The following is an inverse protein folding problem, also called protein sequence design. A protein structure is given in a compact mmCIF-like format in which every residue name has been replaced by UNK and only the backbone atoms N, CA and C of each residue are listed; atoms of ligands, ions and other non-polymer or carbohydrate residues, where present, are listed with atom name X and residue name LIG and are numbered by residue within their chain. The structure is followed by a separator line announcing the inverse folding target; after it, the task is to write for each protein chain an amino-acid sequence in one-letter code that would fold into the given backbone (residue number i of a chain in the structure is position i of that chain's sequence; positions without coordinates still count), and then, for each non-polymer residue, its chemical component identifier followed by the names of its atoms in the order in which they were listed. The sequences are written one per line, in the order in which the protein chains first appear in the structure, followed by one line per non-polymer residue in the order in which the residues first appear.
data_IF_266047645411
#
_entry.id   IF_266047645411
#
_cell.length_a   1.000
_cell.length_b   1.000
_cell.length_c   1.000
_cell.angle_alpha   90.00
_cell.angle_beta   90.00
_cell.angle_gamma   90.00
#
_symmetry.space_group_name_H-M   'P 1'
#
loop_
_entity.id
_entity.type
_entity.pdbx_description
1 polymer ?
#
# COMPACT_ATOMS: atom_id res chain seq x y z
N UNK A 1 -17.49 37.32 -5.92
CA UNK A 1 -15.63 37.29 -5.21
C UNK A 1 -15.19 37.61 -4.11
N UNK A 2 -15.45 35.89 -3.47
CA UNK A 2 -14.71 35.59 -2.50
C UNK A 2 -14.60 34.11 -2.73
N UNK A 3 -13.46 33.40 -2.56
CA UNK A 3 -12.95 32.07 -3.11
C UNK A 3 -13.38 30.91 -2.30
N UNK A 4 -14.31 30.18 -3.39
CA UNK A 4 -14.92 29.15 -3.16
C UNK A 4 -13.46 27.53 -2.95
N UNK A 5 -12.36 28.04 -2.60
CA UNK A 5 -11.71 27.41 -2.60
C UNK A 5 -11.05 26.51 -1.36
N UNK A 6 -11.93 26.46 0.15
CA UNK A 6 -11.84 26.02 1.11
C UNK A 6 -12.67 24.82 1.22
N UNK A 7 -12.90 23.79 0.58
CA UNK A 7 -13.24 22.54 0.48
C UNK A 7 -12.60 21.79 -0.54
N UNK A 8 -10.91 21.80 -0.55
CA UNK A 8 -10.37 21.13 -1.31
C UNK A 8 -9.13 19.81 0.14
N UNK A 9 -9.27 20.36 1.21
CA UNK A 9 -8.88 18.82 2.35
C UNK A 9 -9.75 17.82 1.77
N UNK A 10 -8.96 17.20 0.45
CA UNK A 10 -9.47 15.79 0.35
C UNK A 10 -8.76 15.19 1.19
N UNK A 11 -9.19 14.47 2.31
CA UNK A 11 -8.64 13.60 3.06
C UNK A 11 -7.74 12.52 2.42
N UNK A 12 -6.41 12.81 2.76
CA UNK A 12 -5.73 11.80 2.18
C UNK A 12 -5.47 10.53 3.29
N UNK A 13 -4.93 9.39 2.68
CA UNK A 13 -4.60 8.38 3.39
C UNK A 13 -2.96 8.23 3.62
N UNK A 14 -2.49 7.81 4.28
CA UNK A 14 -0.81 7.25 4.11
C UNK A 14 -0.76 5.44 4.77
N UNK A 15 -0.16 4.79 4.17
CA UNK A 15 -0.11 3.45 4.34
C UNK A 15 0.69 3.56 5.83
N UNK A 16 0.96 3.05 6.63
CA UNK A 16 0.89 2.91 8.07
C UNK A 16 2.37 1.57 7.87
N UNK A 17 1.50 0.53 7.58
CA UNK A 17 1.97 -0.75 7.23
C UNK A 17 1.45 -1.43 6.10
N UNK A 18 1.79 -1.71 5.15
CA UNK A 18 0.92 -2.93 4.10
C UNK A 18 2.13 -4.50 4.43
N UNK A 19 1.19 -5.52 4.59
CA UNK A 19 2.49 -7.09 4.72
C UNK A 19 1.47 -7.55 3.82
N UNK A 20 1.86 -8.66 3.83
CA UNK A 20 1.84 -9.70 2.17
C UNK A 20 2.23 -10.82 3.12
N UNK A 21 1.72 -12.25 2.17
CA UNK A 21 2.01 -13.74 1.91
C UNK A 21 2.19 -14.10 3.77
N UNK A 22 3.56 -14.16 3.93
CA UNK A 22 3.53 -14.83 5.95
C UNK A 22 3.31 -13.99 6.61
N UNK A 23 3.95 -12.56 5.92
CA UNK A 23 3.47 -11.41 6.91
C UNK A 23 1.79 -11.54 7.21
N UNK A 24 1.19 -11.31 6.05
CA UNK A 24 -0.15 -10.93 6.34
C UNK A 24 -0.77 -12.23 7.11
N UNK A 25 -0.44 -13.54 7.01
CA UNK A 25 -1.09 -14.66 7.40
C UNK A 25 -1.09 -15.17 8.67
N UNK A 26 -0.18 -14.82 9.62
CA UNK A 26 -0.61 -14.09 10.91
C UNK A 26 -1.48 -13.47 11.60
N UNK A 27 -1.76 -12.17 10.74
CA UNK A 27 -2.70 -11.20 10.99
C UNK A 27 -4.18 -11.25 10.32
N UNK A 28 -4.04 -12.08 9.05
CA UNK A 28 -5.34 -12.51 8.69
C UNK A 28 -5.87 -13.74 9.61
N UNK A 29 -5.05 -14.28 10.61
CA UNK A 29 -5.28 -15.60 11.30
C UNK A 29 -5.81 -14.94 12.45
N UNK A 30 -5.23 -13.76 12.82
CA UNK A 30 -5.37 -13.13 14.12
C UNK A 30 -6.93 -12.54 14.01
N UNK A 31 -7.10 -11.67 12.85
CA UNK A 31 -8.37 -11.12 12.14
C UNK A 31 -9.66 -12.30 12.44
N UNK A 32 -9.68 -13.55 12.04
CA UNK A 32 -10.63 -14.51 12.14
C UNK A 32 -10.75 -15.13 13.40
N UNK A 33 -9.87 -15.29 14.63
CA UNK A 33 -9.61 -15.20 15.90
C UNK A 33 -10.66 -14.07 16.67
N UNK A 34 -10.18 -12.87 16.38
CA UNK A 34 -9.87 -11.84 17.51
C UNK A 34 -11.15 -10.81 16.88
N UNK A 35 -10.63 -10.82 15.98
CA UNK A 35 -11.38 -9.59 15.04
C UNK A 35 -10.77 -8.76 14.04
N UNK A 36 -11.23 -7.71 13.46
CA UNK A 36 -10.79 -6.38 13.13
C UNK A 36 -10.18 -5.51 14.17
N UNK A 37 -11.00 -5.33 15.02
CA UNK A 37 -10.37 -4.29 16.19
C UNK A 37 -8.68 -4.39 16.97
N UNK A 38 -9.23 -5.88 16.62
CA UNK A 38 -7.59 -6.74 17.93
C UNK A 38 -6.61 -6.69 16.24
N UNK A 39 -6.67 -6.27 15.53
CA UNK A 39 -5.20 -6.11 14.56
C UNK A 39 -5.31 -4.80 14.40
N UNK A 40 -6.61 -3.79 14.17
CA UNK A 40 -5.82 -2.47 14.10
C UNK A 40 -5.10 -2.17 15.65
N UNK A 41 -5.94 -2.55 16.90
CA UNK A 41 -4.68 -2.15 17.71
C UNK A 41 -3.63 -2.96 18.24
N UNK A 42 -3.28 -3.82 17.02
CA UNK A 42 -1.83 -4.23 17.19
C UNK A 42 -1.00 -3.75 15.92
N UNK A 43 -1.64 -3.74 15.36
CA UNK A 43 -0.69 -2.64 14.00
C UNK A 43 -0.03 -0.89 14.20
N UNK A 44 -1.34 -0.57 15.16
CA UNK A 44 -1.09 1.04 15.31
C UNK A 44 0.23 1.02 16.20
N UNK A 45 0.37 -0.01 17.41
CA UNK A 45 1.72 -0.08 17.80
C UNK A 45 3.03 -0.05 16.57
N UNK A 46 2.67 -0.02 15.34
CA UNK A 46 3.88 0.19 14.10
C UNK A 46 4.01 1.28 13.79
N UNK A 47 3.21 2.11 14.08
CA UNK A 47 2.87 3.67 13.90
C UNK A 47 3.47 4.41 14.56
N UNK A 48 4.94 4.82 14.16
CA UNK A 48 6.01 6.08 14.79
C UNK A 48 5.50 7.00 14.63
N UNK A 49 4.71 8.00 13.96
CA UNK A 49 4.01 9.24 14.16
C UNK A 49 4.95 9.51 12.52
N UNK A 50 5.60 11.10 12.89
CA UNK A 50 5.93 11.53 12.10
C UNK A 50 7.10 10.68 11.00
N UNK A 51 7.81 9.75 12.24
CA UNK A 51 8.82 9.03 10.73
C UNK A 51 7.95 7.99 9.86
N UNK A 52 6.77 7.46 10.25
CA UNK A 52 5.50 6.74 9.42
C UNK A 52 5.25 7.58 8.53
N UNK A 53 5.17 8.78 8.78
CA UNK A 53 4.58 9.88 7.56
C UNK A 53 5.32 9.76 6.58
N UNK A 54 6.35 10.63 7.41
CA UNK A 54 7.67 11.17 5.98
C UNK A 54 8.02 9.84 4.89
N UNK A 55 8.22 8.49 6.02
CA UNK A 55 8.30 7.15 5.05
C UNK A 55 7.51 7.17 4.19
N UNK A 56 6.54 7.12 4.38
CA UNK A 56 5.27 7.45 3.35
C UNK A 56 5.12 8.19 1.93
N UNK A 57 5.44 9.56 2.74
CA UNK A 57 5.41 10.25 1.68
C UNK A 57 6.92 9.78 0.56
N UNK A 58 8.00 9.72 1.17
CA UNK A 58 9.01 10.01 0.17
C UNK A 58 8.76 8.54 -1.07
N UNK A 59 8.23 7.68 -0.37
CA UNK A 59 7.64 6.45 -0.47
C UNK A 59 6.57 6.39 -1.92
N UNK A 60 5.99 7.64 -1.62
CA UNK A 60 4.97 7.80 -2.43
C UNK A 60 3.55 7.25 -2.20
N UNK A 61 3.13 6.29 -0.49
CA UNK A 61 2.46 5.64 -0.15
C UNK A 61 1.51 6.80 0.35
N UNK A 62 0.83 7.67 -0.43
CA UNK A 62 -0.11 8.18 0.03
C UNK A 62 -1.36 8.07 -1.44
N UNK A 63 -2.32 8.30 -0.77
CA UNK A 63 -3.74 7.76 -1.28
C UNK A 63 -5.13 9.28 -0.86
N UNK A 64 -5.61 9.38 -2.11
CA UNK A 64 -6.85 10.45 -1.96
C UNK A 64 -7.81 9.69 -1.47
N UNK A 65 -7.76 8.76 -1.20
CA UNK A 65 -8.87 7.63 -0.67
C UNK A 65 -8.48 6.51 -0.40
N UNK A 66 -9.26 5.72 0.34
CA UNK A 66 -8.81 4.35 0.83
C UNK A 66 -8.83 3.26 -0.57
N UNK A 67 -7.77 2.55 -0.54
CA UNK A 67 -7.43 1.60 -1.91
C UNK A 67 -8.42 0.88 -1.70
N UNK A 68 -9.09 0.20 -2.48
CA UNK A 68 -10.02 -1.03 -2.10
C UNK A 68 -10.42 -1.68 -3.35
N UNK A 69 -9.85 -2.71 -4.04
CA UNK A 69 -10.18 -3.83 -4.79
C UNK A 69 -11.67 -4.67 -4.57
N UNK A 70 -11.74 -5.21 -5.23
CA UNK A 70 -12.74 -5.65 -5.38
C UNK A 70 -13.11 -6.93 -4.18
N UNK A 71 -11.99 -7.61 -4.13
CA UNK A 71 -11.82 -8.77 -3.00
C UNK A 71 -11.82 -8.20 -1.54
N UNK A 72 -11.32 -6.56 -1.31
CA UNK A 72 -10.83 -6.76 -0.16
C UNK A 72 -12.40 -6.16 1.13
N UNK A 73 -11.99 -6.07 2.26
CA UNK A 73 -12.58 -5.87 3.02
C UNK A 73 -12.05 -5.01 4.00
N UNK A 74 -12.92 -3.54 4.10
CA UNK A 74 -12.17 -2.56 4.86
C UNK A 74 -13.05 -1.77 5.79
N UNK A 75 -12.34 -2.03 7.17
CA UNK A 75 -12.73 -1.09 8.05
C UNK A 75 -12.75 -0.04 8.45
N UNK A 76 -13.44 0.78 8.50
CA UNK A 76 -12.97 2.28 8.78
C UNK A 76 -14.18 2.94 10.01
N UNK A 77 -13.57 3.19 11.16
CA UNK A 77 -14.21 3.82 12.38
C UNK A 77 -14.29 5.61 12.44
N UNK A 78 -15.13 6.25 12.39
CA UNK A 78 -15.10 7.41 12.03
C UNK A 78 -14.57 8.14 13.67
N UNK A 79 -14.18 7.61 14.82
CA UNK A 79 -13.63 8.32 15.76
C UNK A 79 -12.35 7.82 15.68
N UNK A 80 -11.82 6.84 14.93
CA UNK A 80 -10.27 6.24 14.89
C UNK A 80 -10.09 7.26 13.41
N UNK A 81 -8.09 7.93 13.60
CA UNK A 81 -7.71 8.27 12.46
C UNK A 81 -7.63 6.77 11.36
N UNK A 82 -7.71 5.45 11.62
CA UNK A 82 -7.16 4.85 11.42
C UNK A 82 -8.04 3.59 10.32
N UNK A 83 -8.07 3.14 8.94
CA UNK A 83 -8.62 2.26 8.02
C UNK A 83 -7.97 1.09 8.25
N UNK A 84 -8.31 -0.08 8.35
CA UNK A 84 -7.97 -1.18 7.96
C UNK A 84 -8.44 -2.17 6.71
N UNK A 85 -7.17 -2.21 5.73
CA UNK A 85 -7.85 -3.31 4.38
C UNK A 85 -7.22 -4.17 4.44
N UNK A 86 -8.24 -5.55 3.96
CA UNK A 86 -7.55 -6.25 4.04
C UNK A 86 -7.90 -7.20 2.76
N UNK A 87 -7.15 -8.53 2.46
CA UNK A 87 -8.06 -9.68 1.42
C UNK A 87 -7.47 -10.60 1.39
N UNK A 88 -8.59 -11.76 2.45
CA UNK A 88 -7.53 -13.37 2.27
C UNK A 88 -7.01 -13.73 1.27
N UNK A 89 -7.92 -13.57 0.01
CA UNK A 89 -8.01 -14.18 -1.12
C UNK A 89 -6.39 -13.68 -1.93
N UNK A 90 -6.09 -12.31 -1.70
CA UNK A 90 -4.74 -12.25 -2.02
C UNK A 90 -3.56 -11.90 -0.77
N UNK A 91 -4.11 -12.60 0.33
CA UNK A 91 -3.30 -12.59 1.37
C UNK A 91 -2.49 -11.14 1.61
N UNK A 92 -3.29 -10.37 1.71
CA UNK A 92 -2.63 -8.87 2.91
C UNK A 92 -3.74 -8.44 3.01
N UNK A 93 -2.66 -7.77 4.51
CA UNK A 93 -3.45 -6.79 5.59
C UNK A 93 -2.50 -5.10 4.94
N UNK A 94 -3.74 -4.29 5.13
CA UNK A 94 -2.33 -3.03 5.54
C UNK A 94 -3.41 -2.00 6.64
N UNK A 95 -2.89 -1.44 7.23
CA UNK A 95 -2.92 -0.15 7.97
C UNK A 95 -2.87 1.23 7.55
N UNK A 96 -3.96 2.19 7.29
CA UNK A 96 -4.14 3.17 6.61
C UNK A 96 -4.41 4.53 7.79
N UNK A 97 -3.36 5.58 8.56
CA UNK A 97 -4.20 6.42 8.54
C UNK A 97 -4.22 7.43 7.95
N UNK A 98 -5.53 8.14 8.55
CA UNK A 98 -5.73 9.93 7.80
C UNK A 98 -4.76 10.84 7.80
N UNK A 99 -4.08 11.47 7.08
CA UNK A 99 -3.35 12.67 7.19
C UNK A 99 -3.53 13.86 5.88
N UNK A 100 -4.21 15.02 6.86
CA UNK A 100 -4.27 15.79 6.76
C UNK A 100 -3.01 16.75 6.14
N UNK A 101 -2.61 16.93 4.94
CA UNK A 101 -1.41 17.65 4.77
C UNK A 101 -1.58 19.85 5.39
N UNK A 102 -1.10 19.59 6.00
CA UNK A 102 -1.02 21.00 6.51
C UNK A 102 -0.95 22.13 5.29
N UNK A 103 -0.98 22.62 4.60
CA UNK A 103 -0.99 23.79 3.61
C UNK A 103 0.24 24.27 3.33
N UNK A 104 0.76 24.33 4.03
CA UNK A 104 2.39 24.87 4.13
C UNK A 104 3.45 23.89 4.32
N UNK A 105 3.44 22.47 3.97
CA UNK A 105 4.04 21.85 3.12
C UNK A 105 4.25 22.36 2.05
N UNK A 106 5.06 23.37 1.42
CA UNK A 106 5.38 23.31 0.07
C UNK A 106 5.86 22.64 -0.72
N UNK A 107 5.35 22.16 -1.63
CA UNK A 107 6.16 20.98 -2.88
C UNK A 107 7.36 20.90 -3.03
N UNK A 108 7.88 20.02 -2.40
CA UNK A 108 9.24 19.79 -2.78
C UNK A 108 9.24 19.31 -4.46
N UNK A 109 9.08 20.11 -5.23
CA UNK A 109 9.86 20.14 -6.85
C UNK A 109 10.71 19.32 -6.81
N UNK A 110 11.07 17.74 -6.75
CA UNK A 110 11.76 16.88 -7.13
C UNK A 110 12.05 17.34 -8.18
N UNK A 111 12.45 18.49 -9.02
CA UNK A 111 12.83 18.42 -10.63
C UNK A 111 14.25 17.46 -10.64
N UNK A 112 13.96 16.46 -10.73
CA UNK A 112 14.35 15.24 -11.65
C UNK A 112 15.23 15.86 -13.16
N UNK A 113 16.49 17.09 -12.79
CA UNK A 113 17.22 17.09 -13.61
C UNK A 113 17.60 15.97 -14.18
N UNK A 114 16.86 15.83 -15.15
CA UNK A 114 17.24 14.77 -16.32
C UNK A 114 18.77 14.84 -17.22
N UNK A 115 20.04 15.03 -16.28
CA UNK A 115 20.98 15.13 -16.90
C UNK A 115 21.42 13.96 -18.00
N UNK A 116 20.66 14.29 -19.51
CA UNK A 116 21.12 13.05 -20.70
C UNK A 116 22.75 13.08 -20.11
N UNK A 117 22.99 12.10 -20.10
CA UNK A 117 24.73 11.74 -20.14
C UNK A 117 24.79 10.51 -20.62
N UNK A 118 24.22 9.71 -21.31
CA UNK A 118 24.89 8.24 -21.81
C UNK A 118 24.60 8.35 -23.34
N UNK A 119 25.90 8.23 -23.52
CA UNK A 119 26.38 7.73 -25.12
C UNK A 119 26.86 5.86 -25.17
N UNK A 120 25.32 5.48 -24.73
CA UNK A 120 25.80 3.61 -25.03
C UNK A 120 24.76 3.50 -25.96
N UNK A 121 24.68 3.54 -27.04
CA UNK A 121 24.06 2.52 -28.47
C UNK A 121 24.74 1.23 -28.15
N UNK A 122 24.26 0.06 -27.82
CA UNK A 122 23.88 -0.79 -28.98
C UNK A 122 22.71 -1.73 -28.21
N UNK A 123 22.22 -2.52 -29.17
CA UNK A 123 21.31 -3.48 -29.29
C UNK A 123 20.71 -4.21 -27.86
N UNK A 124 19.34 -4.75 -28.21
CA UNK A 124 18.29 -5.40 -28.68
C UNK A 124 17.38 -6.46 -28.01
N UNK A 125 16.15 -6.93 -28.69
CA UNK A 125 15.02 -5.97 -28.87
C UNK A 125 14.02 -6.27 -27.87
N UNK A 126 13.01 -5.67 -27.91
CA UNK A 126 11.45 -5.73 -27.41
C UNK A 126 10.62 -6.92 -27.90
N UNK A 127 10.53 -7.70 -26.76
CA UNK A 127 8.82 -8.86 -27.16
C UNK A 127 8.95 -9.37 -26.18
N UNK A 128 7.83 -9.33 -25.32
CA UNK A 128 6.60 -10.56 -25.02
C UNK A 128 5.33 -10.04 -25.09
N UNK A 129 5.03 -10.46 -26.30
CA UNK A 129 3.07 -9.81 -26.23
C UNK A 129 2.75 -11.89 -25.74
N UNK A 130 2.35 -11.88 -25.29
CA UNK A 130 1.13 -13.14 -25.02
C UNK A 130 1.55 -14.67 -25.83
N UNK A 131 1.65 -15.55 -25.26
CA UNK A 131 0.24 -16.52 -25.61
C UNK A 131 -0.39 -17.60 -24.71
N UNK A 132 -1.22 -17.49 -24.55
CA UNK A 132 -1.80 -18.85 -23.57
C UNK A 132 -2.10 -20.28 -24.15
N UNK A 133 -1.47 -20.97 -23.36
CA UNK A 133 -1.53 -22.59 -23.61
C UNK A 133 -0.95 -23.30 -22.91
N UNK A 134 -1.42 -24.62 -22.31
CA UNK A 134 -0.92 -25.63 -21.52
C UNK A 134 -0.84 -25.96 -20.12
N UNK A 135 -1.30 -26.22 -19.29
CA UNK A 135 -1.38 -27.45 -19.43
C UNK A 135 -0.57 -28.26 -18.12
N UNK A 136 -0.92 -28.17 -17.43
CA UNK A 136 -0.86 -30.06 -15.99
C UNK A 136 0.41 -30.26 -15.75
N UNK A 137 1.43 -30.50 -14.99
CA UNK A 137 1.51 -31.62 -14.56
C UNK A 137 1.67 -31.99 -12.69
N UNK A 138 1.10 -32.33 -12.24
CA UNK A 138 1.16 -33.07 -10.75
C UNK A 138 2.83 -34.29 -11.28
N UNK A 139 3.67 -33.69 -9.81
CA UNK A 139 4.12 -34.89 -9.31
C UNK A 139 5.45 -34.60 -8.13
N UNK A 140 4.81 -35.54 -7.27
CA UNK A 140 5.55 -35.43 -5.78
C UNK A 140 7.04 -35.80 -6.28
N UNK A 141 8.07 -35.80 -5.46
CA UNK A 141 9.04 -36.26 -4.78
C UNK A 141 9.43 -35.86 -3.44
N UNK A 142 9.76 -37.08 -2.89
CA UNK A 142 10.55 -36.77 -1.22
C UNK A 142 12.02 -36.71 -1.45
N UNK A 143 12.84 -36.27 -0.90
CA UNK A 143 14.36 -36.78 -0.19
C UNK A 143 14.43 -37.50 0.93
N UNK A 144 15.08 -38.20 1.09
CA UNK A 144 15.72 -38.97 2.13
C UNK A 144 17.23 -38.70 1.86
N UNK A 145 17.68 -38.42 2.94
CA UNK A 145 18.86 -39.06 3.45
C UNK A 145 18.88 -38.88 4.83
#
# INVERSE_FOLDING_TARGET
MIDERMDASTSRWISVVFLQDEDASELLAMIDRDGEAAAIEYLQQRDFGDETTDAALVNGYVYDRIPVGSADRTIEDPDSPYALTYSEQYGYVSLLRRYEASLDAEPVVHEASVETSAPFRDAIPQHWDVDPALSAHRTRHAIAL
#
